data_IF_989839119980
#
_entry.id   IF_989839119980
#
_cell.length_a   1.000
_cell.length_b   1.000
_cell.length_c   1.000
_cell.angle_alpha   90.00
_cell.angle_beta   90.00
_cell.angle_gamma   90.00
#
_symmetry.space_group_name_H-M   'P 1'
#
loop_
_entity.id
_entity.type
_entity.pdbx_description
1 polymer ?
#
# COMPACT_ATOMS: atom_id res chain seq x y z
N UNK A 1 -3.16 -10.64 7.64
CA UNK A 1 -3.15 -11.23 6.41
C UNK A 1 -2.85 -10.72 5.22
N UNK A 2 -2.28 -11.54 4.14
CA UNK A 2 -1.51 -11.02 3.01
C UNK A 2 -2.32 -11.14 1.77
N UNK A 3 -2.43 -10.11 1.30
CA UNK A 3 -3.56 -9.94 0.12
C UNK A 3 -2.06 -10.05 -1.36
N UNK A 4 -2.49 -10.00 -2.72
CA UNK A 4 -1.83 -9.94 -4.11
C UNK A 4 -2.84 -9.59 -5.08
N UNK A 5 -1.96 -8.35 -5.14
CA UNK A 5 -3.07 -7.02 -6.60
C UNK A 5 -1.73 -7.09 -7.54
N UNK A 6 -1.94 -6.62 -8.58
CA UNK A 6 -1.93 -6.22 -9.58
C UNK A 6 -1.94 -4.56 -9.68
N UNK A 7 -1.00 -4.06 -10.16
CA UNK A 7 -0.91 -2.66 -9.91
C UNK A 7 -0.40 -2.13 -11.47
N UNK A 8 -0.56 -0.85 -12.43
CA UNK A 8 0.13 -0.58 -13.66
C UNK A 8 0.82 0.62 -13.02
N UNK A 9 2.18 0.61 -13.11
CA UNK A 9 2.91 1.60 -12.96
C UNK A 9 3.61 2.09 -14.48
N UNK A 10 2.92 3.01 -14.90
CA UNK A 10 3.56 3.86 -16.47
C UNK A 10 3.48 3.06 -17.47
N UNK A 11 2.28 1.91 -17.42
CA UNK A 11 2.37 0.92 -18.64
C UNK A 11 2.81 -0.27 -18.28
N UNK A 12 3.44 -0.52 -17.23
CA UNK A 12 4.32 -1.68 -16.69
C UNK A 12 3.66 -2.28 -15.20
N UNK A 13 2.69 -3.91 -15.71
CA UNK A 13 2.08 -4.32 -14.44
C UNK A 13 2.85 -4.58 -13.65
N UNK A 14 2.73 -4.90 -12.70
CA UNK A 14 3.64 -5.18 -11.30
C UNK A 14 3.29 -5.52 -10.37
N UNK A 15 3.40 -7.16 -9.45
CA UNK A 15 2.66 -7.53 -8.70
C UNK A 15 2.95 -7.06 -7.40
N UNK A 16 2.31 -6.70 -5.94
CA UNK A 16 2.18 -6.42 -5.23
C UNK A 16 1.62 -7.07 -4.20
N UNK A 17 2.27 -7.27 -2.99
CA UNK A 17 1.62 -7.73 -1.81
C UNK A 17 1.20 -6.24 -0.66
N UNK A 18 -0.14 -6.41 -0.56
CA UNK A 18 -0.39 -6.03 0.99
C UNK A 18 -0.78 -6.33 2.26
N UNK A 19 -0.85 -5.91 3.35
CA UNK A 19 -0.63 -7.02 4.35
C UNK A 19 -1.42 -5.67 5.21
N UNK A 20 -2.40 -5.68 5.57
CA UNK A 20 -3.49 -4.51 6.56
C UNK A 20 -3.05 -4.92 7.76
N UNK A 21 -2.64 -4.20 8.67
CA UNK A 21 -1.98 -4.20 9.99
C UNK A 21 -3.20 -3.17 11.10
N UNK A 22 -3.16 -3.37 12.24
CA UNK A 22 -3.73 -2.32 13.16
C UNK A 22 -2.79 -2.12 14.26
N UNK A 23 -2.11 -0.98 14.72
CA UNK A 23 -0.89 -0.39 15.48
C UNK A 23 -1.45 0.67 16.13
N UNK A 24 -1.96 0.63 17.47
CA UNK A 24 -2.08 1.95 18.41
C UNK A 24 -3.11 2.51 17.48
N UNK A 25 -4.52 1.67 17.56
CA UNK A 25 -5.15 2.24 16.91
C UNK A 25 -5.00 2.89 15.09
N UNK A 26 -4.35 2.71 14.81
CA UNK A 26 -4.31 3.38 13.17
C UNK A 26 -3.95 1.86 12.55
N UNK A 27 -4.92 2.47 11.17
CA UNK A 27 -4.20 1.58 10.51
C UNK A 27 -2.85 2.02 9.75
N UNK A 28 -2.48 0.46 9.05
CA UNK A 28 -0.90 0.54 8.40
C UNK A 28 -1.05 -0.28 7.83
N UNK A 29 -0.31 -0.50 6.50
CA UNK A 29 -0.27 -1.34 4.90
C UNK A 29 1.04 -1.22 4.59
N UNK A 30 1.62 -2.80 5.04
CA UNK A 30 2.42 -3.47 4.52
C UNK A 30 2.65 -3.36 3.47
N UNK A 31 3.20 -3.24 2.17
CA UNK A 31 3.65 -2.93 1.09
C UNK A 31 4.83 -3.43 0.54
N UNK A 32 4.73 -4.87 -0.53
CA UNK A 32 6.09 -5.25 -0.87
C UNK A 32 5.72 -5.05 -2.22
N UNK A 33 6.87 -4.73 -2.85
CA UNK A 33 6.82 -4.85 -4.28
C UNK A 33 8.33 -5.04 -4.91
N UNK A 34 8.65 -6.09 -5.47
CA UNK A 34 9.92 -5.68 -6.44
C UNK A 34 11.13 -6.75 -5.25
N UNK A 35 10.94 -7.10 -4.11
CA UNK A 35 11.77 -7.28 -3.51
C UNK A 35 11.89 -6.38 -1.96
N UNK A 36 11.09 -5.03 -2.25
CA UNK A 36 11.42 -3.82 -1.47
C UNK A 36 9.78 -3.75 -0.68
N UNK A 37 10.27 -3.05 0.55
CA UNK A 37 9.14 -3.23 1.73
C UNK A 37 8.92 -1.90 2.17
N UNK A 38 7.31 -1.57 2.20
CA UNK A 38 6.87 -0.13 2.41
C UNK A 38 6.00 -0.05 3.18
N UNK A 39 5.89 0.91 4.39
CA UNK A 39 4.83 0.69 5.14
C UNK A 39 4.02 2.17 4.83
N UNK A 40 2.77 2.09 4.79
CA UNK A 40 1.72 2.76 4.11
C UNK A 40 0.50 3.44 6.01
N UNK A 41 0.31 4.75 6.02
CA UNK A 41 -0.26 4.89 6.58
C UNK A 41 -1.44 6.00 6.62
N UNK A 42 -2.44 6.19 6.95
CA UNK A 42 -2.77 7.62 6.83
C UNK A 42 -2.75 8.57 8.35
N UNK A 43 -2.51 9.66 7.80
CA UNK A 43 -2.29 10.73 8.85
C UNK A 43 -2.91 11.91 8.22
N UNK A 44 -3.93 13.07 9.20
CA UNK A 44 -4.41 14.22 8.55
C UNK A 44 -5.05 14.33 7.61
N UNK A 45 -5.71 13.05 6.83
CA UNK A 45 -6.46 12.39 5.58
C UNK A 45 -5.25 12.64 4.62
N UNK A 46 -4.19 12.73 4.80
CA UNK A 46 -2.77 12.41 3.91
C UNK A 46 -2.16 10.98 3.94
N UNK A 47 -2.16 10.11 3.20
CA UNK A 47 -1.08 8.92 2.72
C UNK A 47 -0.05 9.52 3.19
N UNK A 48 1.23 8.34 4.02
CA UNK A 48 2.29 8.33 4.58
C UNK A 48 3.29 7.44 4.21
N UNK A 49 3.84 7.20 3.96
CA UNK A 49 5.08 6.04 4.27
C UNK A 49 5.99 6.12 5.11
N UNK A 50 6.64 5.05 5.66
CA UNK A 50 7.55 5.31 7.12
C UNK A 50 8.60 5.37 6.21
N UNK A 51 9.97 6.19 6.95
CA UNK A 51 11.62 6.34 6.08
C UNK A 51 12.45 5.58 5.91
N UNK A 52 12.17 4.45 6.47
CA UNK A 52 13.29 3.37 6.97
C UNK A 52 13.17 2.85 4.89
N UNK A 53 12.46 2.43 4.50
CA UNK A 53 12.18 2.10 3.03
C UNK A 53 11.35 2.82 2.31
N UNK A 54 11.29 3.85 1.62
CA UNK A 54 10.76 4.29 0.48
C UNK A 54 10.49 3.99 -0.54
N UNK A 55 8.93 4.03 -1.61
CA UNK A 55 8.56 3.31 -2.91
C UNK A 55 8.79 4.89 -3.43
N UNK A 56 9.05 4.84 -4.44
CA UNK A 56 9.32 5.98 -5.61
C UNK A 56 8.13 6.68 -6.03
N UNK A 57 7.69 8.06 -5.89
CA UNK A 57 6.87 8.90 -5.93
C UNK A 57 5.96 8.65 -6.84
N UNK A 58 6.07 8.22 -8.17
CA UNK A 58 5.50 7.52 -9.22
C UNK A 58 4.64 6.43 -9.09
N UNK A 59 5.30 5.32 -8.51
CA UNK A 59 4.49 4.11 -7.28
C UNK A 59 3.28 4.48 -6.36
N UNK A 60 3.28 5.86 -5.71
CA UNK A 60 2.44 5.69 -4.65
C UNK A 60 0.89 6.26 -4.91
N UNK A 61 0.74 6.53 -6.14
CA UNK A 61 -0.80 6.97 -6.58
C UNK A 61 -1.56 5.43 -6.68
N UNK A 62 -0.64 4.57 -7.14
CA UNK A 62 -1.49 3.38 -7.51
C UNK A 62 -1.17 2.45 -6.40
N UNK A 63 -0.55 2.51 -5.39
CA UNK A 63 -0.46 1.86 -4.09
C UNK A 63 -1.62 2.07 -2.93
N UNK A 64 -1.89 3.84 -3.28
CA UNK A 64 -3.31 4.35 -2.56
C UNK A 64 -4.29 3.77 -3.06
N UNK A 65 -4.60 3.57 -4.02
CA UNK A 65 -5.75 2.84 -5.43
C UNK A 65 -5.89 1.32 -4.91
N UNK A 66 -4.82 0.74 -5.29
CA UNK A 66 -4.94 -0.55 -4.44
C UNK A 66 -5.13 -0.97 -2.78
N UNK A 67 -4.77 0.18 -1.57
CA UNK A 67 -5.28 0.26 -0.69
C UNK A 67 -6.43 0.25 -0.46
N UNK A 68 -7.33 1.34 -1.14
CA UNK A 68 -8.56 1.68 -1.20
C UNK A 68 -9.40 0.70 -1.78
N UNK A 69 -9.17 -0.46 -3.13
CA UNK A 69 -9.96 -1.28 -3.54
C UNK A 69 -9.97 -2.11 -2.60
N UNK A 70 -8.56 -2.66 -1.82
CA UNK A 70 -8.32 -3.73 -1.30
C UNK A 70 -9.92 -3.33 0.38
N UNK A 71 -9.73 -1.95 0.92
CA UNK A 71 -10.53 -1.79 2.17
C UNK A 71 -11.90 -2.06 1.67
N UNK A 72 -12.49 -1.33 0.23
CA UNK A 72 -13.71 -1.77 -0.18
C UNK A 72 -14.14 -3.36 -0.36
N UNK A 73 -13.12 -4.24 -0.76
CA UNK A 73 -13.35 -5.58 -0.39
C UNK A 73 -13.70 -6.67 0.39
N UNK A 74 -12.81 -5.74 1.74
CA UNK A 74 -12.90 -6.09 2.82
C UNK A 74 -14.01 -5.85 3.77
N UNK A 75 -14.98 -4.82 3.17
CA UNK A 75 -15.80 -4.25 3.70
C UNK A 75 -17.09 -4.90 3.17
N UNK A 76 -17.05 -5.41 2.10
CA UNK A 76 -18.25 -5.94 1.35
C UNK A 76 -18.37 -7.55 2.03
#
# INVERSE_FOLDING_TARGET
MKHKLNIDINGAIKAITIEPSIYQGKHLYEIGIDGKYAVFYEQDGEWKQDADEKLDDDVLPQIVDAIDQLNRKLQA
#
